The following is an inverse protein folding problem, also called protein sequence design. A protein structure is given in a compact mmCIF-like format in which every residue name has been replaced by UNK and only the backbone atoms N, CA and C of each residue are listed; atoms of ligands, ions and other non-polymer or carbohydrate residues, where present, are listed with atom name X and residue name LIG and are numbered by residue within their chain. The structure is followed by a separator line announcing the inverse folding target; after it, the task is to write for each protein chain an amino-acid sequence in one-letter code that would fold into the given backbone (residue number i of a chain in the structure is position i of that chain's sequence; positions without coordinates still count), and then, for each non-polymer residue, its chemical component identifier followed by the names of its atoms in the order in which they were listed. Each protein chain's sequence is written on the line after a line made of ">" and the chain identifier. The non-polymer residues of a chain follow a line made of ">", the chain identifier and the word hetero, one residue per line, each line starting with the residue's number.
data_IF_345024514141
#
_entry.id   IF_345024514141
#
_cell.length_a   1.000
_cell.length_b   1.000
_cell.length_c   1.000
_cell.angle_alpha   90.00
_cell.angle_beta   90.00
_cell.angle_gamma   90.00
#
_symmetry.space_group_name_H-M   'P 1'
#
loop_
_entity.id
_entity.type
_entity.pdbx_description
1 polymer ?
#
# COMPACT_ATOMS: atom_id res chain seq x y z
N UNK A 1 -65.05 -61.41 -133.64
CA UNK A 1 -64.22 -60.74 -133.99
C UNK A 1 -65.32 -58.99 -134.26
N UNK A 2 -65.01 -58.18 -133.36
CA UNK A 2 -64.12 -57.05 -133.20
C UNK A 2 -64.02 -56.11 -131.78
N UNK A 3 -65.21 -56.88 -131.21
CA UNK A 3 -65.54 -57.08 -129.93
C UNK A 3 -64.61 -57.03 -128.53
N UNK A 4 -63.51 -58.01 -128.95
CA UNK A 4 -62.44 -58.33 -128.22
C UNK A 4 -61.56 -57.00 -128.78
N UNK A 5 -61.11 -56.36 -129.42
CA UNK A 5 -60.06 -55.03 -130.11
C UNK A 5 -60.38 -53.88 -129.24
N UNK A 6 -61.49 -53.74 -128.65
CA UNK A 6 -62.11 -52.37 -127.99
C UNK A 6 -61.87 -52.69 -126.40
N UNK A 7 -61.61 -53.88 -125.65
CA UNK A 7 -61.53 -54.25 -124.46
C UNK A 7 -59.91 -54.33 -124.49
N UNK A 8 -59.05 -54.04 -125.14
CA UNK A 8 -57.69 -54.74 -124.96
C UNK A 8 -56.75 -53.15 -125.38
N UNK A 9 -57.77 -52.08 -125.72
CA UNK A 9 -56.74 -50.49 -125.17
C UNK A 9 -57.53 -49.81 -124.04
N UNK A 10 -58.29 -50.66 -123.46
CA UNK A 10 -58.81 -49.24 -122.08
C UNK A 10 -57.84 -50.31 -121.13
N UNK A 11 -57.47 -51.48 -121.25
CA UNK A 11 -56.89 -52.10 -119.60
C UNK A 11 -55.76 -51.77 -120.01
N UNK A 12 -54.95 -51.57 -120.69
CA UNK A 12 -53.29 -50.62 -120.90
C UNK A 12 -53.12 -49.52 -120.36
N UNK A 13 -53.99 -48.29 -120.56
CA UNK A 13 -53.86 -47.34 -120.20
C UNK A 13 -53.67 -47.78 -118.78
N UNK A 14 -55.18 -48.17 -118.05
CA UNK A 14 -54.98 -48.12 -117.04
C UNK A 14 -53.56 -48.91 -115.79
N UNK A 15 -52.93 -49.58 -116.45
CA UNK A 15 -51.70 -50.59 -115.97
C UNK A 15 -50.55 -49.54 -115.46
N UNK A 16 -50.23 -48.64 -117.06
CA UNK A 16 -48.77 -47.69 -116.52
C UNK A 16 -49.35 -46.60 -115.73
N UNK A 17 -50.30 -46.07 -115.32
CA UNK A 17 -50.64 -44.84 -114.57
C UNK A 17 -50.94 -45.59 -113.17
N UNK A 18 -50.95 -46.94 -113.09
CA UNK A 18 -51.10 -47.27 -111.72
C UNK A 18 -49.70 -47.67 -110.92
N UNK A 19 -49.01 -48.30 -111.73
CA UNK A 19 -47.86 -47.82 -111.44
C UNK A 19 -46.98 -46.37 -110.93
N UNK A 20 -46.85 -45.61 -111.50
CA UNK A 20 -46.70 -44.53 -111.43
C UNK A 20 -47.35 -43.27 -110.17
N UNK A 21 -48.60 -43.86 -109.84
CA UNK A 21 -49.25 -43.11 -108.69
C UNK A 21 -48.48 -44.18 -107.35
N UNK A 22 -48.35 -45.79 -107.77
CA UNK A 22 -48.04 -46.64 -106.49
C UNK A 22 -46.62 -45.84 -106.19
N UNK A 23 -45.56 -45.57 -107.10
CA UNK A 23 -44.28 -45.74 -106.88
C UNK A 23 -44.17 -44.03 -106.25
N UNK A 24 -44.89 -42.65 -106.65
CA UNK A 24 -45.00 -41.48 -105.93
C UNK A 24 -45.56 -41.64 -104.31
N UNK A 25 -46.56 -42.57 -104.58
CA UNK A 25 -47.19 -42.38 -102.86
C UNK A 25 -46.31 -43.25 -102.19
N UNK A 26 -45.83 -44.75 -102.49
CA UNK A 26 -44.87 -45.28 -101.75
C UNK A 26 -43.30 -44.49 -101.74
N UNK A 27 -42.89 -43.66 -102.18
CA UNK A 27 -41.76 -42.73 -102.03
C UNK A 27 -42.62 -41.62 -101.10
N UNK A 28 -43.34 -41.54 -101.15
CA UNK A 28 -43.50 -40.08 -100.18
C UNK A 28 -44.29 -40.81 -98.56
N UNK A 29 -44.70 -41.68 -98.83
CA UNK A 29 -44.85 -42.58 -97.23
C UNK A 29 -43.51 -42.90 -97.07
N UNK A 30 -42.61 -43.83 -97.19
CA UNK A 30 -41.38 -43.65 -96.96
C UNK A 30 -40.21 -42.52 -96.54
N UNK A 31 -40.61 -41.60 -97.07
CA UNK A 31 -39.96 -40.12 -97.04
C UNK A 31 -40.62 -39.66 -95.70
N UNK A 32 -41.87 -40.04 -95.35
CA UNK A 32 -42.58 -39.17 -94.59
C UNK A 32 -42.04 -39.94 -93.29
N UNK A 33 -42.40 -41.68 -92.92
CA UNK A 33 -41.88 -42.55 -91.70
C UNK A 33 -40.73 -42.46 -92.16
N UNK A 34 -39.51 -42.29 -92.48
CA UNK A 34 -38.09 -41.97 -92.32
C UNK A 34 -38.03 -40.14 -92.04
N UNK A 35 -38.53 -39.34 -91.70
CA UNK A 35 -38.80 -38.23 -91.19
C UNK A 35 -39.79 -38.50 -90.19
N UNK A 36 -40.36 -39.05 -90.00
CA UNK A 36 -41.17 -39.38 -88.74
C UNK A 36 -40.39 -40.03 -87.15
N UNK A 37 -39.35 -41.42 -88.17
CA UNK A 37 -38.55 -41.38 -87.24
C UNK A 37 -37.11 -41.07 -86.73
N UNK A 38 -36.73 -39.94 -87.69
CA UNK A 38 -35.75 -39.05 -87.22
C UNK A 38 -36.58 -38.32 -86.34
N UNK A 39 -37.53 -37.92 -86.38
CA UNK A 39 -38.34 -36.74 -85.47
C UNK A 39 -38.27 -37.74 -84.18
N UNK A 40 -38.71 -38.62 -83.76
CA UNK A 40 -39.04 -39.57 -83.06
C UNK A 40 -37.58 -39.85 -82.36
N UNK A 41 -36.63 -40.16 -83.09
CA UNK A 41 -35.14 -40.88 -82.72
C UNK A 41 -34.34 -39.29 -81.94
N UNK A 42 -34.80 -37.73 -82.64
CA UNK A 42 -34.72 -36.32 -81.93
C UNK A 42 -34.99 -36.18 -80.65
N UNK A 43 -36.68 -36.22 -80.54
CA UNK A 43 -37.31 -36.48 -79.47
C UNK A 43 -36.95 -37.30 -78.11
N UNK A 44 -37.03 -38.35 -78.68
CA UNK A 44 -36.56 -38.94 -77.44
C UNK A 44 -35.31 -39.24 -77.04
N UNK A 45 -34.06 -38.90 -77.79
CA UNK A 45 -32.68 -38.81 -77.09
C UNK A 45 -32.54 -38.00 -76.41
N UNK A 46 -33.43 -36.62 -76.82
CA UNK A 46 -33.12 -35.17 -76.56
C UNK A 46 -33.85 -35.49 -74.77
N UNK A 47 -35.51 -36.12 -74.74
CA UNK A 47 -35.78 -35.99 -73.77
C UNK A 47 -35.19 -37.02 -72.59
N UNK A 48 -34.57 -38.17 -73.37
CA UNK A 48 -34.03 -39.19 -72.47
C UNK A 48 -32.47 -37.95 -71.71
N UNK A 49 -32.02 -37.42 -72.38
CA UNK A 49 -30.61 -36.93 -72.16
C UNK A 49 -31.37 -35.46 -70.80
N UNK A 50 -32.62 -35.22 -70.96
CA UNK A 50 -33.13 -34.36 -69.97
C UNK A 50 -33.04 -34.90 -69.02
N UNK A 51 -33.99 -36.00 -68.83
CA UNK A 51 -33.66 -36.89 -67.27
C UNK A 51 -32.87 -37.76 -66.83
N UNK A 52 -32.61 -37.66 -67.66
CA UNK A 52 -30.93 -38.16 -67.31
C UNK A 52 -29.98 -37.04 -66.35
N UNK A 53 -29.96 -36.18 -67.17
CA UNK A 53 -29.24 -34.75 -66.14
C UNK A 53 -30.29 -34.32 -65.27
N UNK A 54 -31.56 -33.98 -65.02
CA UNK A 54 -32.72 -34.03 -63.92
C UNK A 54 -32.32 -35.27 -63.08
N UNK A 55 -32.15 -36.43 -63.30
CA UNK A 55 -31.43 -37.70 -62.42
C UNK A 55 -30.26 -36.96 -61.56
N UNK A 56 -29.41 -36.44 -62.51
CA UNK A 56 -27.96 -36.21 -61.34
C UNK A 56 -28.03 -34.87 -60.64
N UNK A 57 -29.12 -33.98 -60.67
CA UNK A 57 -29.78 -32.82 -60.15
C UNK A 57 -30.32 -33.24 -58.77
N UNK A 58 -31.34 -34.12 -58.87
CA UNK A 58 -31.86 -34.67 -58.30
C UNK A 58 -31.29 -35.62 -56.87
N UNK A 59 -29.55 -36.17 -57.55
CA UNK A 59 -28.49 -36.53 -56.56
C UNK A 59 -28.29 -35.37 -56.16
N UNK A 60 -28.47 -33.95 -56.27
CA UNK A 60 -27.44 -33.17 -56.17
C UNK A 60 -26.00 -32.95 -56.40
N UNK A 61 -26.14 -33.97 -57.69
CA UNK A 61 -24.80 -33.64 -58.82
C UNK A 61 -25.33 -32.62 -59.76
N UNK A 62 -24.48 -31.60 -59.70
CA UNK A 62 -24.31 -30.03 -60.84
C UNK A 62 -23.15 -30.28 -61.46
N UNK A 63 -22.00 -31.40 -61.75
CA UNK A 63 -21.25 -31.26 -62.48
C UNK A 63 -21.15 -31.18 -63.96
N UNK A 64 -22.73 -31.95 -64.69
CA UNK A 64 -23.03 -31.89 -65.99
C UNK A 64 -23.75 -30.84 -66.15
N UNK A 65 -23.29 -30.35 -67.30
CA UNK A 65 -23.99 -29.19 -68.15
C UNK A 65 -24.96 -30.39 -69.66
N UNK A 66 -26.04 -29.82 -69.50
CA UNK A 66 -27.45 -30.16 -70.37
C UNK A 66 -26.79 -29.77 -71.68
N UNK A 67 -27.07 -31.39 -72.54
CA UNK A 67 -26.09 -30.82 -74.15
C UNK A 67 -27.28 -31.43 -75.23
N UNK A 68 -28.41 -31.26 -75.63
CA UNK A 68 -29.31 -31.42 -76.41
C UNK A 68 -28.48 -30.78 -77.84
N UNK A 69 -28.67 -32.07 -78.70
CA UNK A 69 -28.94 -31.23 -80.66
C UNK A 69 -30.21 -30.22 -80.49
N UNK A 70 -30.04 -29.25 -80.43
CA UNK A 70 -31.18 -28.54 -80.84
C UNK A 70 -31.49 -26.93 -80.99
N UNK A 71 -32.36 -26.45 -81.66
CA UNK A 71 -32.61 -25.35 -82.34
C UNK A 71 -34.02 -24.82 -81.63
N UNK A 72 -34.35 -23.31 -81.84
CA UNK A 72 -35.58 -22.98 -80.98
C UNK A 72 -35.60 -23.22 -79.75
N UNK A 73 -37.25 -23.71 -79.13
CA UNK A 73 -37.20 -23.35 -77.69
C UNK A 73 -36.68 -24.33 -76.94
N UNK A 74 -36.03 -26.11 -77.49
CA UNK A 74 -35.25 -26.78 -76.93
C UNK A 74 -33.95 -26.33 -76.61
N UNK A 75 -33.45 -25.46 -77.59
CA UNK A 75 -31.90 -24.50 -77.26
C UNK A 75 -32.07 -23.76 -76.46
N UNK A 76 -33.25 -22.93 -76.12
CA UNK A 76 -33.57 -21.92 -74.98
C UNK A 76 -34.05 -22.79 -73.52
N UNK A 77 -34.85 -24.11 -73.55
CA UNK A 77 -34.60 -24.77 -72.64
C UNK A 77 -33.21 -24.89 -72.18
N UNK A 78 -31.98 -25.41 -73.22
CA UNK A 78 -30.65 -25.94 -72.40
C UNK A 78 -30.05 -24.88 -72.00
N UNK A 79 -29.79 -23.90 -72.31
CA UNK A 79 -29.29 -22.13 -71.68
C UNK A 79 -30.17 -22.10 -70.53
N UNK A 80 -31.15 -21.72 -70.35
CA UNK A 80 -31.92 -21.97 -69.01
C UNK A 80 -31.57 -22.71 -67.61
N UNK A 81 -31.58 -24.41 -68.19
CA UNK A 81 -31.09 -25.26 -67.39
C UNK A 81 -29.74 -25.28 -67.10
N UNK A 82 -29.09 -24.51 -68.29
CA UNK A 82 -27.28 -24.28 -67.85
C UNK A 82 -27.04 -23.59 -66.72
N UNK A 83 -27.79 -22.32 -66.87
CA UNK A 83 -27.97 -21.37 -66.02
C UNK A 83 -28.53 -21.87 -64.26
N UNK A 84 -29.50 -22.61 -64.21
CA UNK A 84 -29.81 -23.11 -62.71
C UNK A 84 -28.34 -24.10 -62.44
N UNK A 85 -27.68 -25.03 -63.55
CA UNK A 85 -26.46 -25.66 -62.75
C UNK A 85 -25.70 -24.44 -62.43
N UNK A 86 -25.29 -23.40 -63.22
CA UNK A 86 -24.63 -22.53 -62.71
C UNK A 86 -24.57 -21.52 -61.53
N UNK A 87 -26.17 -21.76 -61.63
CA UNK A 87 -26.40 -21.01 -60.29
C UNK A 87 -26.21 -21.96 -58.72
N UNK A 88 -26.69 -23.27 -59.02
CA UNK A 88 -26.53 -24.20 -58.22
C UNK A 88 -25.06 -24.35 -57.58
N UNK A 89 -24.32 -24.65 -58.73
CA UNK A 89 -22.86 -25.11 -58.59
C UNK A 89 -22.19 -23.37 -57.71
N UNK A 90 -22.74 -22.46 -57.69
CA UNK A 90 -22.45 -21.10 -57.29
C UNK A 90 -22.90 -21.22 -55.59
N UNK A 91 -23.99 -21.23 -56.06
CA UNK A 91 -24.63 -21.57 -54.33
C UNK A 91 -24.02 -22.84 -53.36
N UNK A 92 -23.74 -23.89 -54.25
CA UNK A 92 -23.08 -24.90 -53.00
C UNK A 92 -21.34 -24.11 -52.43
N UNK A 93 -20.69 -23.72 -53.83
CA UNK A 93 -19.34 -23.18 -53.52
C UNK A 93 -19.65 -22.13 -52.51
N UNK A 94 -20.75 -21.10 -52.12
CA UNK A 94 -20.71 -19.81 -51.46
C UNK A 94 -21.34 -20.43 -49.86
N UNK A 95 -21.94 -21.62 -50.17
CA UNK A 95 -22.23 -22.47 -49.04
C UNK A 95 -21.35 -23.16 -48.15
N UNK A 96 -20.39 -23.81 -49.02
CA UNK A 96 -19.17 -24.32 -48.67
C UNK A 96 -18.50 -23.37 -47.75
N UNK A 97 -17.78 -22.35 -48.26
CA UNK A 97 -17.12 -21.57 -48.09
C UNK A 97 -17.78 -21.12 -46.53
N UNK A 98 -19.07 -20.28 -46.78
CA UNK A 98 -19.79 -20.07 -45.33
C UNK A 98 -19.68 -20.80 -44.26
N UNK A 99 -20.00 -21.82 -44.47
CA UNK A 99 -19.46 -23.32 -43.45
C UNK A 99 -18.27 -23.17 -42.70
N UNK A 100 -17.28 -23.21 -43.89
CA UNK A 100 -15.65 -23.41 -43.58
C UNK A 100 -15.48 -21.96 -42.51
N UNK A 101 -15.73 -20.58 -43.29
CA UNK A 101 -16.11 -19.35 -42.17
C UNK A 101 -16.37 -19.50 -40.91
N UNK A 102 -17.45 -19.85 -40.31
CA UNK A 102 -18.40 -20.25 -39.58
C UNK A 102 -17.82 -20.86 -38.15
N UNK A 103 -17.02 -22.29 -39.29
CA UNK A 103 -16.35 -23.40 -38.21
C UNK A 103 -15.23 -22.57 -37.63
N UNK A 104 -14.26 -21.31 -38.07
CA UNK A 104 -13.79 -20.99 -38.03
C UNK A 104 -13.67 -19.95 -36.91
N UNK A 105 -14.22 -18.93 -37.27
CA UNK A 105 -15.14 -18.38 -36.20
C UNK A 105 -15.25 -19.13 -34.95
N UNK A 106 -16.05 -20.09 -34.83
CA UNK A 106 -16.38 -20.91 -33.72
C UNK A 106 -14.95 -21.42 -33.44
N UNK A 107 -14.70 -21.92 -33.81
CA UNK A 107 -13.01 -22.08 -32.86
C UNK A 107 -12.32 -21.05 -32.67
N UNK A 108 -12.26 -20.03 -33.15
CA UNK A 108 -11.52 -18.50 -32.32
C UNK A 108 -12.47 -18.11 -30.90
N UNK A 109 -14.06 -18.23 -31.53
CA UNK A 109 -14.23 -17.90 -30.07
C UNK A 109 -14.65 -18.98 -28.95
N UNK A 110 -14.43 -20.84 -29.13
CA UNK A 110 -14.10 -21.61 -28.11
C UNK A 110 -12.60 -21.02 -27.28
N UNK A 111 -11.65 -20.58 -28.41
CA UNK A 111 -10.42 -20.20 -27.76
C UNK A 111 -10.56 -18.80 -26.85
N UNK A 112 -10.97 -18.10 -27.18
CA UNK A 112 -11.48 -16.91 -26.30
C UNK A 112 -11.77 -16.99 -25.05
N UNK A 113 -13.10 -17.92 -25.29
CA UNK A 113 -13.70 -18.76 -24.09
C UNK A 113 -12.92 -19.25 -22.94
N UNK A 114 -12.05 -20.17 -23.42
CA UNK A 114 -11.18 -20.50 -22.47
C UNK A 114 -10.04 -19.62 -21.97
N UNK A 115 -9.66 -18.69 -23.10
CA UNK A 115 -8.59 -17.61 -22.37
C UNK A 115 -9.48 -16.49 -21.22
N UNK A 116 -10.83 -16.58 -21.43
CA UNK A 116 -11.74 -15.64 -20.61
C UNK A 116 -11.67 -16.56 -19.05
N UNK A 117 -12.07 -17.72 -19.39
CA UNK A 117 -12.13 -18.80 -17.91
C UNK A 117 -11.04 -18.36 -17.31
N UNK A 118 -9.55 -18.53 -17.43
CA UNK A 118 -8.51 -18.47 -17.43
C UNK A 118 -8.76 -17.57 -16.28
N UNK A 119 -8.52 -16.26 -16.99
CA UNK A 119 -8.67 -15.04 -16.70
C UNK A 119 -9.57 -14.71 -15.22
N UNK A 120 -10.81 -15.24 -15.03
CA UNK A 120 -11.70 -15.26 -14.30
C UNK A 120 -11.46 -15.77 -12.68
N UNK A 121 -10.54 -16.83 -13.28
CA UNK A 121 -10.39 -18.02 -12.39
C UNK A 121 -8.78 -17.04 -11.40
N UNK A 122 -7.83 -16.21 -12.46
CA UNK A 122 -6.92 -15.24 -11.85
C UNK A 122 -7.22 -14.37 -11.20
N UNK A 123 -8.29 -13.45 -11.74
CA UNK A 123 -9.29 -12.23 -10.88
C UNK A 123 -9.58 -12.58 -9.64
N UNK A 124 -10.12 -13.57 -9.81
CA UNK A 124 -11.36 -14.54 -8.20
C UNK A 124 -9.85 -14.59 -7.33
N UNK A 125 -8.84 -15.26 -7.85
CA UNK A 125 -7.74 -15.05 -6.58
C UNK A 125 -6.91 -14.28 -6.81
N UNK A 126 -7.06 -13.11 -7.29
CA UNK A 126 -6.46 -12.12 -6.95
C UNK A 126 -7.43 -11.00 -5.59
N UNK A 127 -8.63 -11.09 -6.64
CA UNK A 127 -9.67 -10.44 -5.23
C UNK A 127 -9.98 -10.68 -3.58
N UNK A 128 -9.51 -12.19 -3.83
CA UNK A 128 -9.65 -12.68 -2.67
C UNK A 128 -7.99 -12.39 -1.90
N UNK A 129 -7.55 -12.46 -2.28
CA UNK A 129 -6.23 -11.90 -1.86
C UNK A 129 -6.07 -10.65 -1.30
N UNK A 130 -5.90 -9.14 -2.16
CA UNK A 130 -6.66 -8.16 -1.93
C UNK A 130 -7.73 -8.05 -0.67
N UNK A 131 -9.11 -8.62 -0.54
CA UNK A 131 -9.65 -8.77 0.27
C UNK A 131 -9.20 -9.04 1.77
N UNK A 132 -8.05 -10.24 1.89
CA UNK A 132 -6.81 -10.25 2.79
C UNK A 132 -6.13 -9.39 3.74
N UNK A 133 -5.42 -8.76 2.56
CA UNK A 133 -4.89 -7.52 2.77
C UNK A 133 -5.22 -6.74 3.09
N UNK A 134 -6.53 -6.37 2.91
CA UNK A 134 -7.65 -5.21 3.07
C UNK A 134 -8.04 -4.89 4.91
N UNK A 135 -8.54 -6.92 4.99
CA UNK A 135 -8.76 -6.97 6.45
C UNK A 135 -7.81 -6.66 7.34
N UNK A 136 -6.47 -7.70 6.81
CA UNK A 136 -5.40 -6.85 7.82
C UNK A 136 -4.90 -5.62 7.49
N UNK A 137 -5.11 -4.70 7.19
CA UNK A 137 -4.66 -3.18 6.92
C UNK A 137 -5.68 -2.55 7.95
N UNK A 138 -6.76 -3.46 7.75
CA UNK A 138 -8.21 -2.85 8.86
C UNK A 138 -7.88 -3.22 10.12
N UNK A 139 -6.64 -4.38 10.75
CA UNK A 139 -6.61 -4.57 12.11
C UNK A 139 -5.63 -3.60 12.02
N UNK A 140 -4.43 -3.65 11.11
CA UNK A 140 -3.07 -2.60 11.61
C UNK A 140 -3.64 -1.19 12.12
N UNK A 141 -4.95 -0.96 11.17
CA UNK A 141 -5.18 0.44 11.82
C UNK A 141 -5.89 0.98 13.20
N UNK A 142 -6.64 -0.33 13.24
CA UNK A 142 -6.87 0.00 14.89
C UNK A 142 -6.25 -0.45 15.56
N UNK A 143 -5.15 -1.12 15.31
CA UNK A 143 -3.85 -1.48 16.36
C UNK A 143 -3.21 0.10 16.53
N UNK A 144 -2.93 0.62 15.47
CA UNK A 144 -2.19 1.84 15.42
C UNK A 144 -3.25 2.88 16.38
N UNK A 145 -4.23 3.45 16.39
CA UNK A 145 -4.77 3.93 16.67
C UNK A 145 -4.68 3.62 18.47
N UNK A 146 -4.99 2.32 18.63
CA UNK A 146 -4.40 2.00 20.01
C UNK A 146 -3.52 2.17 20.74
N UNK A 147 -2.56 2.20 19.83
CA UNK A 147 -0.92 2.45 20.48
C UNK A 147 -0.97 3.90 20.39
N UNK A 148 -1.67 4.94 19.44
CA UNK A 148 -1.43 6.24 19.95
C UNK A 148 -1.79 7.08 20.70
N UNK A 149 -3.29 6.36 21.02
CA UNK A 149 -3.81 6.55 22.34
C UNK A 149 -3.22 6.31 23.94
N UNK A 150 -2.52 5.40 24.21
CA UNK A 150 -1.55 4.50 24.51
C UNK A 150 -0.30 5.72 25.26
N UNK A 151 0.45 5.95 23.92
CA UNK A 151 1.27 7.27 24.07
C UNK A 151 0.79 8.53 24.33
N UNK A 152 -0.66 8.83 23.74
CA UNK A 152 -0.71 9.81 24.30
C UNK A 152 -1.10 10.13 26.00
N UNK A 153 -1.48 8.76 26.78
CA UNK A 153 -2.10 8.66 28.09
C UNK A 153 -0.79 8.66 28.70
N UNK A 154 0.98 8.36 28.25
CA UNK A 154 1.63 7.63 28.78
C UNK A 154 2.51 9.21 28.69
N UNK A 155 2.69 9.84 27.79
CA UNK A 155 2.82 11.38 27.81
C UNK A 155 2.09 12.21 29.07
N UNK A 156 0.82 12.31 28.76
CA UNK A 156 0.61 12.99 29.79
C UNK A 156 0.46 12.32 31.64
N UNK A 157 0.79 11.25 31.87
CA UNK A 157 1.59 10.52 32.75
C UNK A 157 3.15 11.25 32.93
N UNK A 158 3.71 11.12 32.14
CA UNK A 158 4.79 11.64 31.96
C UNK A 158 5.15 13.34 32.07
N UNK A 159 4.16 13.91 31.74
CA UNK A 159 4.09 15.70 31.90
C UNK A 159 3.65 15.71 33.21
N UNK A 160 2.65 15.24 34.26
CA UNK A 160 2.61 15.28 35.41
C UNK A 160 3.94 15.61 36.49
N UNK A 161 4.38 13.85 36.12
CA UNK A 161 5.60 13.66 36.64
C UNK A 161 6.86 14.73 36.90
N UNK A 162 7.12 15.31 35.29
CA UNK A 162 8.08 16.08 35.02
C UNK A 162 7.78 17.46 35.66
N UNK A 163 6.52 17.79 35.83
CA UNK A 163 5.84 19.29 36.35
C UNK A 163 5.92 19.27 38.02
N UNK A 164 5.69 17.84 38.17
CA UNK A 164 6.15 17.66 40.49
C UNK A 164 7.62 17.62 40.05
N UNK A 165 8.07 17.22 39.17
CA UNK A 165 9.98 17.50 39.57
C UNK A 165 10.40 18.53 39.31
N UNK A 166 9.89 19.54 38.69
CA UNK A 166 10.08 21.18 38.26
C UNK A 166 9.76 21.48 39.50
N UNK A 167 8.91 21.26 40.51
CA UNK A 167 8.18 22.30 41.43
C UNK A 167 8.82 21.53 42.60
N UNK A 168 9.60 20.50 42.60
CA UNK A 168 10.73 19.88 43.81
C UNK A 168 12.27 20.69 43.28
N UNK A 169 12.43 20.86 42.19
CA UNK A 169 13.63 21.97 41.79
C UNK A 169 13.39 23.02 42.19
N UNK A 170 12.52 24.01 41.81
CA UNK A 170 12.30 25.02 41.90
C UNK A 170 12.10 25.35 43.74
N UNK A 171 11.85 24.46 44.50
CA UNK A 171 11.83 24.38 46.18
C UNK A 171 13.26 24.50 47.04
N UNK A 172 13.94 23.35 45.63
CA UNK A 172 15.15 23.13 46.45
C UNK A 172 16.03 24.37 45.71
N UNK A 173 15.61 25.19 45.19
CA UNK A 173 16.41 26.64 44.85
C UNK A 173 15.90 27.21 45.69
N UNK A 174 14.90 27.72 46.43
CA UNK A 174 14.87 28.42 47.68
C UNK A 174 15.33 27.84 48.68
N UNK A 175 15.61 26.78 49.43
CA UNK A 175 16.11 26.15 50.44
C UNK A 175 17.24 26.27 50.18
N UNK A 176 18.10 26.40 48.94
CA UNK A 176 19.34 26.69 49.13
C UNK A 176 19.74 28.60 49.09
N UNK A 177 18.52 29.30 48.69
CA UNK A 177 19.12 30.47 48.84
C UNK A 177 18.93 30.93 49.93
N UNK A 178 17.81 29.84 51.14
CA UNK A 178 18.28 30.36 52.65
C UNK A 178 19.38 29.87 53.43
N UNK A 179 20.29 28.96 52.88
CA UNK A 179 21.44 28.34 53.05
C UNK A 179 22.24 29.30 52.89
N UNK A 180 22.33 30.08 51.53
CA UNK A 180 23.08 31.29 51.37
C UNK A 180 23.46 32.50 52.57
N UNK A 181 21.61 32.69 52.83
CA UNK A 181 21.53 33.62 53.81
C UNK A 181 21.81 33.15 55.03
N UNK A 182 21.86 31.86 55.69
CA UNK A 182 22.57 31.50 56.86
C UNK A 182 24.41 31.32 56.43
N UNK A 183 24.72 31.14 55.77
CA UNK A 183 26.12 30.88 55.45
C UNK A 183 26.59 33.08 55.53
N UNK A 184 26.19 33.54 55.15
CA UNK A 184 26.07 35.09 54.72
C UNK A 184 26.24 35.60 56.42
N UNK A 185 25.23 35.40 56.80
CA UNK A 185 25.15 35.66 58.77
C UNK A 185 25.87 35.09 59.49
N UNK A 186 26.86 33.68 59.36
CA UNK A 186 27.68 33.21 60.07
C UNK A 186 28.64 34.01 59.77
N UNK A 187 29.18 34.44 58.82
CA UNK A 187 30.50 35.28 58.01
C UNK A 187 30.33 36.10 58.87
N UNK A 188 29.12 37.32 59.07
CA UNK A 188 29.35 38.75 59.77
C UNK A 188 28.93 38.29 61.29
N UNK A 189 28.80 37.00 61.81
CA UNK A 189 29.37 36.34 63.29
C UNK A 189 30.25 36.69 63.69
N UNK A 190 31.45 35.99 62.90
CA UNK A 190 32.56 35.93 62.49
C UNK A 190 33.55 36.98 63.01
N UNK A 191 32.89 37.93 61.91
CA UNK A 191 33.91 39.25 61.93
C UNK A 191 33.28 40.24 63.20
N UNK A 192 32.48 40.00 63.63
CA UNK A 192 32.17 40.92 65.62
C UNK A 192 32.76 39.86 65.91
N UNK A 193 32.99 38.81 66.42
CA UNK A 193 33.87 38.04 67.06
C UNK A 193 35.68 38.20 67.00
N UNK A 194 35.98 38.22 66.05
CA UNK A 194 37.38 38.68 65.50
C UNK A 194 37.17 39.87 65.74
N UNK A 195 36.47 41.10 65.58
CA UNK A 195 36.90 42.49 66.40
C UNK A 195 36.82 42.45 67.78
N UNK A 196 35.72 41.74 68.51
CA UNK A 196 35.93 41.73 70.02
C UNK A 196 37.12 40.82 70.42
N UNK A 197 37.56 40.21 69.77
CA UNK A 197 39.24 39.10 70.21
C UNK A 197 39.84 40.21 69.85
N UNK A 198 40.06 40.95 68.49
CA UNK A 198 40.56 42.13 68.85
C UNK A 198 41.16 42.85 69.82
N UNK A 199 39.86 43.38 70.19
CA UNK A 199 39.68 44.25 71.75
C UNK A 199 40.41 44.03 72.79
N UNK A 200 40.19 42.33 72.95
CA UNK A 200 40.41 41.93 74.50
C UNK A 200 42.01 41.86 74.12
N UNK A 201 42.73 41.50 72.84
CA UNK A 201 43.93 41.54 72.79
C UNK A 201 44.80 42.65 73.24
N UNK A 202 44.33 44.04 72.97
CA UNK A 202 44.43 45.28 73.25
C UNK A 202 44.56 45.30 74.54
N UNK A 203 43.48 44.67 75.22
CA UNK A 203 43.11 45.31 76.99
C UNK A 203 43.98 44.33 77.64
N UNK A 204 44.22 43.31 77.31
CA UNK A 204 44.87 42.22 77.74
C UNK A 204 46.48 42.26 77.96
N UNK A 205 47.18 42.92 76.77
CA UNK A 205 48.38 43.71 76.48
C UNK A 205 48.55 44.89 78.11
N UNK A 206 47.26 45.69 77.87
CA UNK A 206 47.47 46.56 78.89
C UNK A 206 47.69 46.10 80.16
N UNK A 207 46.67 45.21 80.64
CA UNK A 207 46.83 44.63 82.07
C UNK A 207 48.49 43.91 82.13
N UNK A 208 49.03 43.36 81.09
CA UNK A 208 50.41 42.94 81.43
C UNK A 208 51.62 43.90 81.35
N UNK A 209 51.01 45.22 81.01
CA UNK A 209 52.14 45.72 80.90
C UNK A 209 51.51 47.02 82.26
N UNK A 210 50.30 46.69 83.21
CA UNK A 210 50.22 47.26 84.14
C UNK A 210 50.93 45.89 85.41
N UNK A 211 51.24 44.92 85.36
CA UNK A 211 51.61 44.01 86.41
C UNK A 211 52.53 44.18 86.17
N UNK A 212 53.15 43.80 84.98
CA UNK A 212 54.92 44.54 84.74
C UNK A 212 55.61 45.57 85.67
N UNK A 213 54.81 46.56 84.75
CA UNK A 213 54.92 47.75 86.35
C UNK A 213 54.36 47.57 87.60
N UNK A 214 53.47 47.12 88.04
CA UNK A 214 53.38 47.04 89.28
C UNK A 214 54.38 46.36 90.20
N UNK A 215 55.23 44.99 89.37
CA UNK A 215 56.26 44.15 89.50
C UNK A 215 57.26 45.02 89.92
N UNK A 216 57.37 46.08 89.18
CA UNK A 216 58.66 46.57 89.42
C UNK A 216 58.67 48.07 90.52
N UNK A 217 57.10 48.42 90.73
CA UNK A 217 57.39 49.13 91.83
C UNK A 217 57.29 48.36 93.05
N UNK A 218 56.40 47.10 93.04
CA UNK A 218 56.96 46.15 94.43
C UNK A 218 58.31 45.96 94.44
N UNK A 219 58.92 45.97 93.40
CA UNK A 219 60.20 45.36 93.84
C UNK A 219 61.24 46.92 94.53
N UNK A 220 60.60 48.16 93.94
CA UNK A 220 61.53 49.04 94.71
C UNK A 220 60.66 49.31 96.00
N UNK A 221 59.63 49.28 96.41
CA UNK A 221 58.93 49.44 97.64
C UNK A 221 59.79 48.23 98.29
N UNK A 222 60.13 46.65 97.88
CA UNK A 222 60.71 45.95 98.68
C UNK A 222 62.15 46.14 99.54
N UNK A 223 62.87 46.86 98.33
CA UNK A 223 64.09 47.41 98.31
C UNK A 223 64.10 48.28 99.23
N UNK A 224 63.31 49.36 99.83
CA UNK A 224 63.12 50.39 100.30
C UNK A 224 63.12 50.06 101.67
N UNK A 225 62.05 49.51 101.46
CA UNK A 225 61.33 48.68 103.33
C UNK A 225 62.95 47.81 103.58
N UNK A 226 63.55 46.88 102.65
CA UNK A 226 64.70 46.32 103.36
C UNK A 226 65.85 47.75 103.96
N UNK A 227 66.05 48.95 103.41
CA UNK A 227 66.97 49.35 103.68
C UNK A 227 66.34 50.52 105.10
N UNK A 228 65.00 50.29 105.18
CA UNK A 228 64.64 50.97 106.36
C UNK A 228 64.74 50.02 107.90
N UNK A 229 65.49 49.26 107.84
CA UNK A 229 65.44 47.72 108.69
C UNK A 229 64.19 47.35 109.37
N UNK A 230 64.85 47.38 111.08
CA UNK A 230 62.95 47.02 112.10
C UNK A 230 62.15 47.79 111.68
N UNK A 231 62.09 48.94 110.97
CA UNK A 231 60.70 49.96 110.67
C UNK A 231 60.37 49.57 109.11
N UNK A 232 60.83 48.91 108.79
CA UNK A 232 60.29 48.44 106.95
C UNK A 232 59.76 46.90 107.41
N UNK A 233 59.79 46.31 108.06
CA UNK A 233 59.75 44.75 108.20
C UNK A 233 58.04 44.89 107.48
N UNK A 234 56.94 45.07 108.02
CA UNK A 234 55.46 44.82 107.74
C UNK A 234 55.53 45.22 106.31
N UNK A 235 56.07 46.62 105.49
CA UNK A 235 55.98 47.06 104.70
C UNK A 235 56.56 45.77 103.21
N UNK A 236 57.57 45.51 103.89
CA UNK A 236 58.31 44.65 103.17
C UNK A 236 57.48 43.30 102.61
N UNK A 237 57.06 42.69 103.50
CA UNK A 237 55.84 41.55 103.58
C UNK A 237 54.70 41.83 102.26
N UNK A 238 54.29 43.49 102.39
CA UNK A 238 53.36 43.52 102.01
C UNK A 238 53.78 43.57 99.92
N UNK A 239 55.20 44.48 100.06
CA UNK A 239 55.73 44.76 99.18
C UNK A 239 56.06 43.48 97.78
N UNK A 240 56.31 42.16 98.92
CA UNK A 240 56.40 40.72 98.32
C UNK A 240 55.09 40.60 97.65
N UNK A 241 54.20 40.74 98.85
CA UNK A 241 53.09 39.73 98.55
C UNK A 241 52.12 40.49 97.26
N UNK A 242 52.96 41.66 97.07
CA UNK A 242 52.19 42.50 95.79
C UNK A 242 53.11 42.08 94.49
N UNK A 243 54.26 42.11 94.71
CA UNK A 243 55.23 41.38 93.53
C UNK A 243 54.93 39.95 92.90
N UNK A 244 54.32 39.17 94.28
CA UNK A 244 53.77 37.72 93.60
C UNK A 244 52.46 37.98 92.93
N UNK A 245 51.71 38.89 93.28
CA UNK A 245 50.31 38.77 92.96
C UNK A 245 50.57 39.79 91.32
N UNK A 246 51.70 40.28 91.01
CA UNK A 246 51.70 41.52 89.83
C UNK A 246 52.39 39.94 88.60
N UNK A 247 53.79 39.39 89.34
CA UNK A 247 53.87 38.48 88.72
C UNK A 247 52.93 37.06 88.39
N UNK A 248 52.01 36.80 89.12
CA UNK A 248 50.47 35.81 88.40
C UNK A 248 49.44 36.65 87.78
N UNK A 249 49.65 37.87 87.88
CA UNK A 249 48.52 38.42 86.99
C UNK A 249 49.32 38.64 85.86
N UNK A 250 51.22 39.02 85.48
CA UNK A 250 51.69 38.70 84.20
C UNK A 250 51.47 37.17 83.80
N UNK A 251 51.72 36.25 83.94
CA UNK A 251 51.67 34.95 83.89
C UNK A 251 49.88 34.10 83.70
N UNK A 252 49.14 35.18 83.70
CA UNK A 252 47.11 34.85 83.84
C UNK A 252 47.74 35.71 82.06
N UNK A 253 47.87 36.79 81.99
CA UNK A 253 47.76 37.97 80.85
C UNK A 253 48.60 37.33 79.73
N UNK A 254 49.90 36.14 79.95
CA UNK A 254 50.18 35.43 78.73
C UNK A 254 49.31 34.41 78.16
N UNK A 255 48.96 33.84 79.09
CA UNK A 255 47.95 32.99 78.83
C UNK A 255 46.33 33.17 78.45
N UNK A 256 46.02 34.24 78.74
CA UNK A 256 45.29 34.90 77.94
C UNK A 256 45.29 34.89 76.75
N UNK A 257 46.44 35.61 76.11
CA UNK A 257 47.24 36.09 74.94
C UNK A 257 47.35 35.06 73.66
N UNK A 258 47.95 33.73 74.48
CA UNK A 258 47.57 32.24 73.71
C UNK A 258 46.03 31.86 73.24
N UNK A 259 45.41 31.88 74.30
CA UNK A 259 44.18 31.69 73.71
C UNK A 259 43.18 32.90 72.80
N UNK A 260 43.89 33.95 73.27
CA UNK A 260 43.62 35.05 72.18
C UNK A 260 43.79 34.57 70.81
N UNK A 261 45.02 33.93 70.67
CA UNK A 261 45.76 33.62 69.37
C UNK A 261 45.62 32.40 68.57
N UNK A 262 44.66 31.52 69.44
CA UNK A 262 43.97 30.32 68.98
C UNK A 262 42.66 30.35 68.66
N UNK A 263 41.35 31.74 69.49
CA UNK A 263 40.77 32.02 69.12
C UNK A 263 40.88 32.91 67.57
N UNK A 264 41.90 33.56 67.33
CA UNK A 264 42.28 34.72 65.99
C UNK A 264 42.31 33.36 64.64
N UNK A 265 42.71 31.87 65.19
CA UNK A 265 43.30 31.11 64.46
C UNK A 265 42.07 30.76 63.48
N UNK A 266 41.45 29.96 64.95
CA UNK A 266 40.03 29.44 64.41
C UNK A 266 38.97 30.22 63.79
N UNK A 267 38.60 31.47 63.99
CA UNK A 267 38.49 32.69 63.59
C UNK A 267 38.54 32.81 62.07
N UNK A 268 39.79 32.82 61.81
CA UNK A 268 40.11 32.85 60.22
C UNK A 268 40.06 31.81 59.50
N UNK A 269 39.80 30.35 60.22
CA UNK A 269 39.85 29.10 59.87
C UNK A 269 38.58 28.82 59.12
N UNK A 270 37.67 29.46 60.11
CA UNK A 270 36.21 29.25 59.83
C UNK A 270 35.84 30.35 58.90
N UNK A 271 36.20 31.68 58.91
CA UNK A 271 36.17 32.51 57.57
C UNK A 271 36.39 31.75 56.37
N UNK A 272 37.41 31.22 56.15
CA UNK A 272 37.59 30.61 54.78
C UNK A 272 36.93 29.50 54.73
N UNK A 273 36.20 28.48 55.29
CA UNK A 273 35.36 27.71 55.33
C UNK A 273 33.74 27.93 54.81
N UNK A 274 33.47 28.99 55.55
CA UNK A 274 32.34 30.41 55.60
C UNK A 274 32.04 30.63 53.86
N UNK A 275 33.29 31.16 53.09
CA UNK A 275 33.47 31.75 52.13
C UNK A 275 33.72 30.44 51.32
N UNK A 276 34.10 29.55 51.25
CA UNK A 276 34.18 27.88 50.68
C UNK A 276 32.56 27.39 50.62
N UNK A 277 31.76 27.80 51.81
CA UNK A 277 30.67 27.31 51.56
C UNK A 277 29.56 28.08 50.74
N UNK A 278 29.68 29.37 50.56
CA UNK A 278 29.33 30.28 50.16
C UNK A 278 29.43 30.15 48.55
N UNK A 279 30.77 29.77 47.86
CA UNK A 279 30.60 29.07 46.60
C UNK A 279 30.20 28.21 46.35
N UNK A 280 30.45 27.24 46.98
CA UNK A 280 29.91 25.74 46.85
C UNK A 280 28.07 25.69 46.50
N UNK A 281 27.28 26.71 47.50
CA UNK A 281 25.91 27.16 47.47
C UNK A 281 25.98 27.63 46.01
N UNK A 282 26.39 28.73 45.44
CA UNK A 282 26.10 29.09 44.36
C UNK A 282 26.60 27.96 43.30
N UNK A 283 27.21 27.47 43.31
CA UNK A 283 27.51 26.38 42.20
C UNK A 283 26.58 25.68 42.15
N UNK A 284 26.31 24.83 43.87
CA UNK A 284 24.79 24.07 43.47
C UNK A 284 23.59 24.36 43.01
N UNK A 285 23.33 26.06 42.93
CA UNK A 285 22.09 26.63 42.89
C UNK A 285 22.00 26.72 41.49
N UNK A 286 22.98 26.90 40.63
CA UNK A 286 23.58 26.58 39.27
C UNK A 286 23.39 25.61 38.21
N UNK A 287 23.43 24.79 39.35
CA UNK A 287 23.60 23.55 38.82
C UNK A 287 22.02 22.61 38.77
N UNK A 288 21.33 23.20 39.89
CA UNK A 288 19.64 23.15 39.75
C UNK A 288 19.54 24.21 39.32
N UNK A 289 19.51 24.78 38.69
CA UNK A 289 18.56 25.98 37.79
C UNK A 289 18.94 24.98 36.37
N UNK A 290 19.95 24.46 36.09
CA UNK A 290 20.48 23.79 35.04
C UNK A 290 19.50 22.48 34.52
N UNK A 291 19.01 21.75 35.83
CA UNK A 291 17.96 20.24 36.00
C UNK A 291 16.36 20.87 35.57
N UNK A 292 16.26 22.13 36.55
CA UNK A 292 15.00 22.81 36.07
C UNK A 292 15.03 23.54 34.27
N UNK A 293 15.94 23.74 34.15
CA UNK A 293 15.26 24.26 32.08
C UNK A 293 15.33 22.52 31.76
N UNK A 294 16.26 21.55 31.81
CA UNK A 294 16.02 20.59 31.39
C UNK A 294 14.68 19.56 31.90
N UNK A 295 13.64 19.91 33.09
CA UNK A 295 12.41 19.57 32.68
C UNK A 295 11.71 20.49 31.93
N UNK A 296 12.10 21.61 31.88
CA UNK A 296 11.24 22.72 31.15
C UNK A 296 11.04 21.68 29.36
N UNK A 297 12.54 21.84 29.08
CA UNK A 297 12.72 20.71 27.35
C UNK A 297 12.02 19.79 27.88
N UNK A 298 11.94 18.79 28.67
CA UNK A 298 11.34 17.65 28.67
C UNK A 298 9.80 17.65 28.82
N UNK A 299 9.02 18.84 29.21
CA UNK A 299 7.65 19.39 29.40
C UNK A 299 7.15 19.29 27.65
N UNK A 300 8.03 20.30 26.85
CA UNK A 300 8.05 20.34 25.59
C UNK A 300 7.99 19.68 25.09
N UNK A 301 8.94 18.75 24.81
CA UNK A 301 8.72 17.44 24.15
C UNK A 301 7.91 16.71 24.08
N UNK A 302 7.20 16.08 25.45
CA UNK A 302 6.00 15.93 26.08
C UNK A 302 4.84 16.50 25.07
N UNK A 303 4.45 17.20 24.77
CA UNK A 303 3.71 18.20 24.52
C UNK A 303 3.50 17.77 22.86
N UNK A 304 4.94 17.98 22.26
CA UNK A 304 5.41 17.43 20.76
C UNK A 304 4.87 16.33 20.27
N UNK A 305 5.25 15.07 21.33
CA UNK A 305 4.87 13.61 21.21
C UNK A 305 3.04 13.29 21.49
N UNK A 306 2.54 13.90 21.96
CA UNK A 306 0.77 14.58 22.22
C UNK A 306 0.34 14.70 21.06
N UNK A 307 0.86 15.74 20.38
CA UNK A 307 0.63 16.05 19.30
C UNK A 307 0.85 15.59 17.99
N UNK A 308 2.13 14.94 18.03
CA UNK A 308 2.36 13.61 17.03
C UNK A 308 1.33 12.56 17.27
N UNK A 309 1.08 11.88 18.24
CA UNK A 309 0.09 10.86 18.57
C UNK A 309 -1.23 11.22 18.08
N UNK A 310 -1.82 12.59 18.10
CA UNK A 310 -3.27 12.72 17.75
C UNK A 310 -3.35 13.36 16.29
N UNK A 311 -2.15 13.56 15.49
CA UNK A 311 -1.88 13.16 14.56
C UNK A 311 -2.09 12.12 13.76
N UNK A 312 -1.38 10.71 14.02
CA UNK A 312 -1.51 9.35 13.95
C UNK A 312 -2.73 9.08 14.30
N UNK A 313 -3.35 9.39 15.53
CA UNK A 313 -4.81 9.06 15.25
C UNK A 313 -5.65 9.51 14.11
N UNK A 314 -5.76 10.49 14.16
CA UNK A 314 -6.52 11.08 12.57
C UNK A 314 -6.15 10.52 11.48
N UNK A 315 -5.01 10.43 11.24
CA UNK A 315 -4.08 9.49 10.12
C UNK A 315 -4.85 8.35 9.86
N UNK A 316 -5.00 7.16 11.04
CA UNK A 316 -5.71 5.90 11.23
C UNK A 316 -6.82 5.96 11.02
N UNK A 317 -7.95 6.82 11.44
CA UNK A 317 -9.52 7.28 11.26
C UNK A 317 -9.18 7.51 9.93
N UNK A 318 -8.60 8.11 8.87
CA UNK A 318 -8.52 8.44 7.26
C UNK A 318 -8.64 6.94 6.61
N UNK A 319 -7.45 6.14 7.60
CA UNK A 319 -7.39 4.77 7.07
C UNK A 319 -8.35 3.72 6.95
N UNK A 320 -9.11 4.27 7.60
CA UNK A 320 -10.25 2.73 8.35
C UNK A 320 -11.25 2.96 7.38
N UNK A 321 -11.88 5.01 7.11
CA UNK A 321 -12.48 5.02 5.68
C UNK A 321 -11.92 4.50 4.44
N UNK A 322 -10.80 4.86 3.83
CA UNK A 322 -10.43 4.23 2.88
C UNK A 322 -10.67 2.73 2.80
N UNK A 323 -9.95 2.11 4.22
CA UNK A 323 -10.10 0.26 4.21
C UNK A 323 -11.68 -0.05 3.76
N UNK A 324 -12.65 0.95 4.08
CA UNK A 324 -14.13 0.74 4.29
C UNK A 324 -14.27 0.98 2.57
N UNK A 325 -13.87 1.96 1.75
CA UNK A 325 -14.19 2.32 0.32
C UNK A 325 -13.59 1.43 -0.38
N UNK A 326 -12.15 0.58 -0.11
CA UNK A 326 -11.79 -0.67 -0.98
C UNK A 326 -12.50 -1.79 -0.86
N UNK A 327 -12.83 -2.10 0.51
CA UNK A 327 -13.88 -3.48 0.83
C UNK A 327 -14.81 -3.41 0.00
N UNK A 328 -15.55 -2.33 -0.49
CA UNK A 328 -17.09 -1.84 -1.09
C UNK A 328 -16.84 -2.02 -2.59
N UNK A 329 -15.13 -1.47 -2.97
CA UNK A 329 -14.95 -1.86 -4.70
C UNK A 329 -14.64 -3.38 -4.89
N UNK A 330 -14.06 -3.74 -3.71
CA UNK A 330 -13.96 -5.26 -4.16
C UNK A 330 -14.73 -6.01 -4.09
N UNK A 331 -15.87 -6.07 -3.19
CA UNK A 331 -17.50 -6.63 -3.28
C UNK A 331 -17.90 -6.60 -4.78
N UNK A 332 -17.81 -4.92 -5.37
CA UNK A 332 -18.49 -4.84 -6.55
C UNK A 332 -17.84 -5.45 -7.41
N UNK A 333 -16.41 -5.50 -7.69
CA UNK A 333 -15.45 -6.30 -8.80
C UNK A 333 -15.56 -7.77 -8.57
N UNK A 334 -15.72 -8.15 -7.37
CA UNK A 334 -16.71 -9.49 -7.61
C UNK A 334 -17.72 -10.08 -8.09
N UNK A 335 -18.75 -8.83 -7.55
CA UNK A 335 -20.18 -9.48 -8.23
C UNK A 335 -19.89 -9.07 -10.17
N UNK A 336 -19.09 -8.28 -11.06
CA UNK A 336 -18.64 -7.88 -12.17
C UNK A 336 -18.26 -9.72 -12.49
N UNK A 337 -17.23 -10.05 -11.87
CA UNK A 337 -16.06 -11.15 -11.95
C UNK A 337 -17.58 -12.30 -12.20
N UNK A 338 -18.27 -12.59 -11.31
CA UNK A 338 -19.49 -13.59 -11.16
C UNK A 338 -19.98 -13.40 -12.83
N UNK A 339 -20.54 -12.37 -12.63
CA UNK A 339 -21.67 -11.87 -13.82
C UNK A 339 -20.57 -12.25 -15.07
N UNK A 340 -19.40 -11.99 -15.68
CA UNK A 340 -18.71 -12.55 -16.93
C UNK A 340 -18.53 -13.45 -16.48
N UNK A 341 -17.87 -14.36 -16.04
CA UNK A 341 -18.14 -15.70 -15.42
C UNK A 341 -19.69 -16.75 -16.13
N UNK A 342 -20.37 -16.10 -15.48
CA UNK A 342 -21.59 -16.38 -16.26
C UNK A 342 -22.16 -16.11 -17.61
N UNK A 343 -21.84 -15.18 -17.79
CA UNK A 343 -21.60 -14.28 -19.37
C UNK A 343 -20.93 -15.47 -20.42
N UNK A 344 -19.75 -15.68 -19.32
CA UNK A 344 -18.58 -16.77 -20.38
C UNK A 344 -19.23 -17.83 -20.31
N UNK A 345 -19.86 -18.63 -19.22
CA UNK A 345 -20.69 -19.59 -19.69
C UNK A 345 -21.58 -19.72 -20.73
N UNK A 346 -22.87 -18.57 -20.81
CA UNK A 346 -23.81 -18.39 -21.37
C UNK A 346 -23.49 -18.45 -23.52
N UNK A 347 -22.31 -17.42 -23.31
CA UNK A 347 -21.04 -17.31 -24.90
C UNK A 347 -20.92 -18.95 -25.26
N UNK A 348 -20.25 -19.86 -23.90
CA UNK A 348 -19.64 -21.21 -24.35
C UNK A 348 -20.85 -22.34 -25.24
N UNK A 349 -21.94 -21.89 -24.53
CA UNK A 349 -22.85 -22.78 -24.78
C UNK A 349 -23.89 -22.20 -26.31
N UNK A 350 -23.65 -21.15 -26.31
CA UNK A 350 -24.52 -20.62 -27.86
C UNK A 350 -23.19 -20.77 -28.77
N UNK A 351 -21.85 -20.81 -28.48
CA UNK A 351 -20.63 -21.62 -29.72
C UNK A 351 -20.70 -22.92 -29.75
N UNK A 352 -21.33 -23.59 -28.90
CA UNK A 352 -21.30 -25.11 -28.47
C UNK A 352 -22.90 -25.76 -29.80
N UNK A 353 -23.80 -24.60 -29.86
CA UNK A 353 -24.96 -24.77 -30.17
C UNK A 353 -24.66 -24.58 -32.08
N UNK A 354 -24.18 -23.46 -31.83
CA UNK A 354 -23.37 -23.20 -33.91
C UNK A 354 -22.95 -24.19 -34.14
N UNK A 355 -21.78 -24.50 -33.04
CA UNK A 355 -20.57 -25.43 -33.44
C UNK A 355 -21.75 -26.72 -34.03
N UNK A 356 -22.68 -27.40 -33.49
CA UNK A 356 -23.89 -28.33 -33.93
C UNK A 356 -24.34 -27.64 -35.16
N UNK A 357 -25.19 -26.85 -35.10
CA UNK A 357 -25.60 -26.38 -36.49
C UNK A 357 -24.51 -26.37 -37.81
N UNK A 358 -23.51 -26.07 -37.58
CA UNK A 358 -22.42 -26.17 -38.99
C UNK A 358 -21.84 -27.89 -39.42
N UNK A 359 -21.25 -28.01 -37.98
CA UNK A 359 -21.74 -29.83 -38.32
C UNK A 359 -23.23 -30.46 -39.19
N UNK A 360 -24.42 -30.00 -38.82
CA UNK A 360 -25.15 -30.43 -39.62
C UNK A 360 -25.86 -29.67 -41.45
N UNK A 361 -25.04 -28.25 -41.28
CA UNK A 361 -25.20 -27.55 -42.10
C UNK A 361 -23.86 -28.74 -43.40
N UNK A 362 -22.66 -28.40 -42.41
CA UNK A 362 -21.62 -29.40 -43.37
C UNK A 362 -22.50 -30.91 -44.11
N UNK A 363 -23.23 -31.90 -42.76
CA UNK A 363 -23.46 -33.32 -43.11
C UNK A 363 -24.51 -32.77 -44.77
N UNK A 364 -24.96 -32.39 -44.23
CA UNK A 364 -26.39 -31.60 -45.30
C UNK A 364 -25.95 -31.44 -46.93
N UNK A 365 -24.71 -30.63 -46.81
CA UNK A 365 -23.72 -30.55 -48.28
C UNK A 365 -22.61 -31.35 -48.40
N UNK A 366 -22.22 -32.31 -47.30
CA UNK A 366 -21.28 -33.23 -47.93
C UNK A 366 -21.78 -34.89 -48.68
N UNK A 367 -23.25 -35.26 -47.68
CA UNK A 367 -24.85 -35.86 -48.10
C UNK A 367 -25.04 -35.24 -49.63
N UNK A 368 -24.88 -34.17 -50.15
CA UNK A 368 -25.40 -33.72 -51.21
C UNK A 368 -24.22 -34.28 -52.13
N UNK A 369 -23.30 -34.40 -51.92
CA UNK A 369 -22.10 -34.86 -53.07
C UNK A 369 -22.09 -36.29 -52.97
N UNK A 370 -21.75 -37.05 -51.86
CA UNK A 370 -21.05 -38.57 -51.93
C UNK A 370 -22.61 -39.53 -52.51
N UNK A 371 -23.30 -39.18 -52.65
CA UNK A 371 -24.28 -40.19 -53.05
C UNK A 371 -24.35 -40.86 -54.53
N UNK A 372 -23.27 -39.93 -55.46
CA UNK A 372 -23.11 -40.07 -56.50
C UNK A 372 -21.68 -40.88 -57.29
N UNK A 373 -20.58 -40.92 -55.83
CA UNK A 373 -19.56 -42.69 -55.83
C UNK A 373 -19.79 -43.75 -55.85
N UNK A 374 -20.55 -43.90 -55.51
CA UNK A 374 -21.33 -45.05 -54.81
C UNK A 374 -22.65 -46.01 -55.73
N UNK A 375 -22.21 -45.67 -57.20
CA UNK A 375 -23.06 -46.49 -57.88
C UNK A 375 -22.73 -46.66 -59.02
#
# INVERSE_FOLDING_TARGET
>A
MIVSHLCALLLGYYSDYWWAWVSTYGAGIVCVIGFFKLFLKYTIENTIRIERNVGKIVKKDFSEKLKLNATGELYDLQNNFNTMIDNLQNFDHTLKDAIARMSSVVSQLTSIMGQQAVGMNEQSTALNQTTTTTQELAATSHQTTEKAQFVVESAERSMDVTSKGKSAVDGTIEEMNEIRRHVERIAEQILDLSEKTQQIGVITTTVNDIAEQTNMLALNAAIEASKAGEFGKGFGVVAIEVRKLAEKSKEASLRIRDLITQIQNATNSTVMATEEGSKRVDIGVEKIRDAGRLMDESIQSLEENVGYAQQILVGSKQQTIGIEQITLAMANINEVVKQVATGTTQTQNAVDSVLGLTKELRQLVDHANGSTKNN
#
